data_IF_604015142087
#
_entry.id   IF_604015142087
#
_cell.length_a   1.000
_cell.length_b   1.000
_cell.length_c   1.000
_cell.angle_alpha   90.00
_cell.angle_beta   90.00
_cell.angle_gamma   90.00
#
_symmetry.space_group_name_H-M   'P 1'
#
loop_
_entity.id
_entity.type
_entity.pdbx_description
1 polymer ?
#
# COMPACT_ATOMS: atom_id res chain seq x y z
N UNK A 1 37.29 -0.56 -39.13
CA UNK A 1 35.44 -0.67 -39.27
C UNK A 1 35.03 -1.01 -40.78
N UNK A 2 35.13 -2.04 -41.29
CA UNK A 2 34.58 -1.86 -42.65
C UNK A 2 32.97 -1.37 -42.55
N UNK A 3 33.40 -0.31 -43.70
CA UNK A 3 31.47 0.54 -43.90
C UNK A 3 30.70 -0.43 -43.91
N UNK A 4 29.48 -0.78 -44.02
CA UNK A 4 28.06 -1.21 -43.87
C UNK A 4 27.95 -0.41 -44.93
N UNK A 5 27.57 -1.08 -46.40
CA UNK A 5 26.86 -0.81 -47.48
C UNK A 5 25.96 -1.37 -47.77
N UNK A 6 24.87 -0.29 -48.39
CA UNK A 6 23.39 -0.54 -48.52
C UNK A 6 23.48 -1.31 -49.66
N UNK A 7 22.66 -2.63 -50.05
CA UNK A 7 22.40 -3.58 -50.92
C UNK A 7 21.97 -3.01 -51.77
N UNK A 8 21.07 -2.43 -51.94
CA UNK A 8 20.15 -1.33 -53.11
C UNK A 8 21.05 -0.25 -53.73
N UNK A 9 21.74 0.60 -52.67
CA UNK A 9 22.00 1.92 -53.24
C UNK A 9 23.41 2.45 -53.22
N UNK A 10 24.36 0.81 -52.61
CA UNK A 10 25.55 1.34 -52.82
C UNK A 10 26.08 2.17 -51.78
N UNK A 11 25.26 2.99 -51.15
CA UNK A 11 25.60 3.84 -49.76
C UNK A 11 25.50 3.45 -48.96
N UNK A 12 26.75 4.26 -47.97
CA UNK A 12 26.93 4.02 -46.75
C UNK A 12 25.33 4.16 -45.59
N UNK A 13 25.51 2.60 -45.06
CA UNK A 13 24.67 2.35 -43.88
C UNK A 13 24.92 3.15 -42.43
N UNK A 14 23.97 3.96 -42.40
CA UNK A 14 23.66 4.96 -40.61
C UNK A 14 23.29 4.06 -39.74
N UNK A 15 23.41 4.23 -38.31
CA UNK A 15 22.83 4.17 -37.42
C UNK A 15 21.81 5.22 -37.46
N UNK A 16 20.49 5.21 -37.20
CA UNK A 16 19.44 5.76 -37.32
C UNK A 16 18.00 4.63 -36.29
N UNK A 17 17.35 5.38 -35.89
CA UNK A 17 15.91 4.71 -35.53
C UNK A 17 15.00 4.73 -36.36
N UNK A 18 14.42 3.85 -36.65
CA UNK A 18 13.39 3.57 -37.47
C UNK A 18 11.79 3.56 -36.75
N UNK A 19 10.88 3.87 -37.66
CA UNK A 19 9.62 3.61 -36.99
C UNK A 19 8.63 3.12 -37.85
N UNK A 20 8.12 2.13 -37.54
CA UNK A 20 7.52 1.11 -38.43
C UNK A 20 6.17 1.82 -37.62
N UNK A 21 4.97 2.41 -38.96
CA UNK A 21 3.66 2.77 -38.86
C UNK A 21 2.96 2.41 -39.12
N UNK A 22 2.74 1.05 -38.57
CA UNK A 22 1.40 0.21 -39.55
C UNK A 22 -0.31 0.58 -39.11
N UNK A 23 -1.12 1.08 -40.00
CA UNK A 23 -2.19 1.33 -39.81
C UNK A 23 -3.11 0.34 -39.78
N UNK A 24 -3.86 0.05 -38.91
CA UNK A 24 -4.23 -1.49 -38.58
C UNK A 24 -5.91 -1.18 -39.31
N UNK A 25 -6.46 -2.60 -40.17
CA UNK A 25 -8.10 -1.91 -40.45
C UNK A 25 -8.70 -1.56 -40.37
N UNK A 26 -8.98 -1.32 -38.85
CA UNK A 26 -10.06 -0.58 -37.53
C UNK A 26 -9.45 1.11 -37.85
N UNK A 27 -8.29 1.80 -38.02
CA UNK A 27 -8.14 2.69 -37.97
C UNK A 27 -7.44 3.51 -37.10
N UNK A 28 -6.43 2.48 -35.89
CA UNK A 28 -5.87 2.47 -35.66
C UNK A 28 -4.01 2.69 -35.93
N UNK A 29 -2.95 3.47 -35.38
CA UNK A 29 -1.41 3.01 -35.79
C UNK A 29 -0.95 2.85 -34.28
N UNK A 30 -0.14 1.87 -34.83
CA UNK A 30 1.00 1.04 -34.22
C UNK A 30 2.22 1.81 -34.77
N UNK A 31 2.63 2.51 -33.80
CA UNK A 31 3.80 2.78 -33.93
C UNK A 31 5.04 2.33 -33.34
N UNK A 32 5.77 1.39 -33.84
CA UNK A 32 7.17 0.61 -33.29
C UNK A 32 8.16 1.33 -33.88
N UNK A 33 8.95 1.99 -32.39
CA UNK A 33 10.21 2.74 -32.85
C UNK A 33 11.51 1.36 -32.71
N UNK A 34 12.65 1.35 -33.45
CA UNK A 34 13.99 0.69 -33.01
C UNK A 34 14.70 1.20 -33.70
N UNK A 35 16.05 0.47 -32.97
CA UNK A 35 17.71 0.95 -33.77
C UNK A 35 17.75 0.06 -35.06
N UNK A 36 18.02 0.73 -36.26
CA UNK A 36 18.21 0.33 -37.33
C UNK A 36 19.39 1.10 -38.27
N UNK A 37 20.08 0.13 -39.36
CA UNK A 37 20.88 0.59 -40.29
C UNK A 37 19.97 1.04 -41.30
N UNK A 38 20.30 2.36 -41.88
CA UNK A 38 19.37 3.10 -42.66
C UNK A 38 20.45 3.08 -44.37
N UNK A 39 20.15 2.98 -45.48
CA UNK A 39 20.74 3.99 -46.50
C UNK A 39 20.92 5.49 -46.59
N UNK A 40 22.04 5.85 -45.79
CA UNK A 40 22.19 7.32 -46.27
C UNK A 40 21.56 7.98 -47.21
N UNK A 41 21.70 7.43 -48.49
CA UNK A 41 20.64 8.03 -49.44
C UNK A 41 19.08 7.62 -49.48
N UNK A 42 18.50 7.19 -48.81
CA UNK A 42 17.56 6.97 -47.87
C UNK A 42 16.74 6.29 -49.09
N UNK A 43 17.06 5.21 -49.73
CA UNK A 43 16.68 4.18 -51.15
C UNK A 43 15.68 3.43 -50.22
N UNK A 44 15.03 3.38 -49.09
CA UNK A 44 14.10 2.17 -48.27
C UNK A 44 15.10 0.68 -47.85
N UNK A 45 15.90 0.87 -48.00
CA UNK A 45 16.72 -0.34 -47.63
C UNK A 45 16.98 -0.08 -46.19
N UNK A 46 16.41 -0.86 -45.15
CA UNK A 46 16.74 -0.70 -43.74
C UNK A 46 16.80 -2.09 -43.58
N UNK A 47 17.62 -2.21 -42.14
CA UNK A 47 17.97 -3.50 -41.37
C UNK A 47 17.92 -2.91 -39.77
N UNK A 48 17.25 -4.27 -39.30
CA UNK A 48 16.41 -3.76 -37.90
C UNK A 48 18.07 -4.18 -37.06
N UNK A 49 18.84 -3.68 -36.11
CA UNK A 49 19.84 -3.74 -35.30
C UNK A 49 19.04 -4.43 -34.60
N UNK A 50 18.76 -6.17 -34.91
CA UNK A 50 18.65 -7.53 -33.90
C UNK A 50 20.22 -7.85 -33.99
N UNK A 51 20.19 -6.94 -32.88
CA UNK A 51 21.84 -7.79 -32.47
C UNK A 51 21.88 -8.78 -31.43
N UNK A 52 21.64 -10.06 -32.03
CA UNK A 52 21.93 -11.33 -30.46
C UNK A 52 23.51 -10.87 -30.49
N UNK A 53 23.32 -10.95 -29.36
CA UNK A 53 25.15 -10.77 -29.06
C UNK A 53 26.14 -11.78 -29.17
N UNK A 54 26.96 -12.20 -29.54
CA UNK A 54 28.03 -13.18 -29.83
C UNK A 54 28.45 -13.17 -28.27
N UNK A 55 28.92 -14.83 -27.89
CA UNK A 55 29.35 -15.24 -26.87
C UNK A 55 30.87 -15.52 -27.05
N UNK A 56 31.61 -14.22 -26.83
CA UNK A 56 33.25 -14.30 -26.84
C UNK A 56 33.47 -14.92 -25.50
N UNK A 57 33.22 -15.38 -24.53
CA UNK A 57 34.33 -15.67 -23.66
C UNK A 57 33.06 -16.49 -22.24
N UNK A 58 33.86 -17.41 -21.73
CA UNK A 58 33.03 -17.86 -20.60
C UNK A 58 33.76 -17.85 -19.28
N UNK A 59 33.27 -17.44 -18.40
CA UNK A 59 33.78 -18.22 -16.75
C UNK A 59 33.28 -18.84 -16.06
N UNK A 60 33.53 -20.02 -15.86
CA UNK A 60 32.88 -21.32 -15.07
C UNK A 60 31.73 -21.76 -16.11
N UNK A 61 30.68 -22.32 -14.99
CA UNK A 61 29.84 -23.24 -16.18
C UNK A 61 28.27 -22.08 -15.79
N UNK A 62 28.74 -20.75 -15.52
CA UNK A 62 27.51 -19.91 -15.15
C UNK A 62 27.50 -18.39 -15.57
N UNK A 63 28.46 -18.20 -16.60
CA UNK A 63 29.06 -16.61 -16.90
C UNK A 63 29.58 -16.76 -18.04
N UNK A 64 28.46 -15.51 -19.03
CA UNK A 64 28.60 -15.84 -20.72
C UNK A 64 29.45 -14.24 -20.31
N UNK A 65 30.26 -14.00 -21.61
CA UNK A 65 30.78 -12.73 -22.04
C UNK A 65 30.15 -12.69 -23.06
N UNK A 66 29.27 -11.75 -23.28
CA UNK A 66 28.33 -11.22 -24.67
C UNK A 66 28.64 -10.25 -25.37
N UNK A 67 29.15 -10.05 -26.59
CA UNK A 67 30.00 -9.06 -27.38
C UNK A 67 28.87 -9.00 -28.36
N UNK A 68 28.19 -6.88 -28.00
CA UNK A 68 27.40 -6.64 -29.17
C UNK A 68 28.46 -5.58 -30.38
N UNK A 69 27.68 -5.59 -31.44
CA UNK A 69 27.97 -5.29 -32.64
C UNK A 69 28.97 -3.74 -32.48
N UNK A 70 28.25 -2.93 -31.55
CA UNK A 70 29.07 -1.47 -31.27
C UNK A 70 30.24 -1.80 -30.06
N UNK A 71 30.92 -3.05 -30.20
CA UNK A 71 31.99 -3.05 -29.22
C UNK A 71 31.74 -3.38 -27.60
N UNK A 72 30.25 -2.77 -27.18
CA UNK A 72 29.90 -3.80 -26.08
C UNK A 72 29.87 -4.68 -25.67
N UNK A 73 30.94 -4.98 -24.10
CA UNK A 73 30.52 -6.51 -24.04
C UNK A 73 29.15 -6.22 -22.63
N UNK A 74 28.95 -7.30 -22.62
CA UNK A 74 27.76 -7.40 -21.23
C UNK A 74 28.10 -8.88 -20.46
N UNK A 75 27.96 -9.05 -19.02
CA UNK A 75 28.15 -10.56 -18.58
C UNK A 75 27.00 -10.89 -18.56
N UNK A 76 26.60 -11.80 -18.79
CA UNK A 76 25.08 -12.70 -18.64
C UNK A 76 25.70 -13.71 -17.57
N UNK A 77 25.28 -13.84 -16.63
CA UNK A 77 25.23 -14.79 -15.00
C UNK A 77 23.74 -15.81 -14.84
N UNK A 78 24.01 -17.17 -16.16
CA UNK A 78 23.22 -18.09 -16.60
C UNK A 78 22.00 -18.53 -15.12
N UNK A 79 22.96 -18.73 -14.01
CA UNK A 79 21.77 -19.14 -13.01
C UNK A 79 21.10 -18.53 -12.68
N UNK A 80 21.13 -17.13 -12.26
CA UNK A 80 20.78 -16.15 -11.81
C UNK A 80 19.88 -15.45 -12.90
N UNK A 81 20.10 -15.83 -13.89
CA UNK A 81 19.24 -14.98 -15.13
C UNK A 81 19.92 -13.79 -15.27
N UNK A 82 20.69 -12.82 -14.72
CA UNK A 82 21.51 -11.66 -14.56
C UNK A 82 22.09 -11.32 -15.69
N UNK A 83 21.71 -10.28 -16.31
CA UNK A 83 22.53 -9.10 -17.32
C UNK A 83 23.00 -8.01 -16.96
N UNK A 84 24.86 -7.86 -16.55
CA UNK A 84 25.49 -6.79 -16.34
C UNK A 84 25.29 -5.76 -17.26
N UNK A 85 25.62 -4.43 -16.42
CA UNK A 85 25.21 -3.02 -17.26
C UNK A 85 26.94 -3.11 -19.00
N UNK A 86 26.02 -3.09 -19.66
CA UNK A 86 27.14 -2.98 -21.12
C UNK A 86 27.79 -2.28 -20.64
N UNK A 87 29.78 -2.68 -20.48
CA UNK A 87 30.82 -1.54 -20.73
C UNK A 87 31.57 -2.42 -22.10
N UNK A 88 32.97 -1.50 -22.67
CA UNK A 88 33.54 -1.79 -23.65
C UNK A 88 34.22 -3.14 -23.31
N UNK A 89 34.46 -4.32 -24.29
CA UNK A 89 34.46 -5.51 -23.95
C UNK A 89 36.19 -5.69 -23.35
N UNK A 90 36.98 -4.88 -23.89
CA UNK A 90 38.08 -5.41 -23.71
C UNK A 90 38.51 -5.11 -22.64
N UNK A 91 37.55 -3.75 -21.89
CA UNK A 91 37.88 -3.55 -20.36
C UNK A 91 37.44 -4.95 -19.81
N UNK A 92 36.41 -5.92 -20.01
CA UNK A 92 35.97 -6.85 -19.28
C UNK A 92 37.07 -7.91 -19.85
N UNK A 93 37.62 -8.10 -20.67
CA UNK A 93 38.58 -9.34 -21.39
C UNK A 93 39.79 -8.56 -20.12
N UNK A 94 40.05 -7.51 -19.91
CA UNK A 94 41.31 -7.19 -19.26
C UNK A 94 40.88 -7.50 -17.76
N UNK A 95 39.67 -7.68 -17.54
CA UNK A 95 39.39 -7.37 -15.78
C UNK A 95 38.63 -9.28 -15.71
N UNK A 96 39.68 -9.88 -15.02
CA UNK A 96 39.27 -11.87 -14.89
C UNK A 96 39.80 -12.26 -15.91
N UNK A 97 39.94 -13.60 -15.49
CA UNK A 97 40.10 -14.90 -16.59
C UNK A 97 38.96 -15.27 -17.43
N UNK A 98 38.85 -15.18 -18.70
CA UNK A 98 37.82 -15.44 -19.26
C UNK A 98 38.18 -16.70 -20.27
N UNK A 99 37.91 -17.69 -20.50
CA UNK A 99 37.70 -18.93 -21.63
C UNK A 99 37.35 -18.98 -22.75
N UNK A 100 37.68 -19.67 -23.64
CA UNK A 100 36.93 -19.96 -24.61
C UNK A 100 35.80 -20.69 -24.66
N UNK A 101 35.01 -19.91 -24.93
CA UNK A 101 33.30 -20.50 -25.24
C UNK A 101 33.35 -22.00 -25.48
N UNK A 102 32.90 -22.96 -25.23
CA UNK A 102 32.67 -24.12 -25.65
C UNK A 102 31.54 -25.11 -25.56
N UNK A 103 30.59 -23.73 -25.08
CA UNK A 103 28.68 -24.32 -24.74
C UNK A 103 27.74 -24.09 -25.88
N UNK A 104 26.58 -24.10 -25.76
CA UNK A 104 25.82 -24.59 -27.13
C UNK A 104 24.36 -23.75 -26.71
N UNK A 105 24.61 -22.82 -25.70
CA UNK A 105 23.67 -21.75 -25.34
C UNK A 105 23.13 -21.28 -26.32
N UNK A 106 21.27 -21.13 -26.10
CA UNK A 106 21.02 -20.32 -27.29
C UNK A 106 20.62 -19.01 -26.67
N UNK A 107 21.67 -17.62 -26.62
CA UNK A 107 21.75 -16.39 -25.68
C UNK A 107 20.18 -15.81 -26.06
N UNK A 108 19.88 -15.87 -27.37
CA UNK A 108 18.35 -15.23 -27.72
C UNK A 108 17.31 -15.58 -26.19
N UNK A 109 16.86 -16.96 -26.10
CA UNK A 109 16.64 -17.49 -24.96
C UNK A 109 16.97 -16.89 -23.77
N UNK A 110 18.39 -16.95 -23.45
CA UNK A 110 18.62 -16.47 -21.96
C UNK A 110 18.73 -15.15 -22.20
N UNK A 111 18.69 -14.11 -22.85
CA UNK A 111 18.08 -12.92 -22.63
C UNK A 111 16.97 -12.26 -22.61
N UNK A 112 15.87 -13.46 -23.56
CA UNK A 112 14.78 -12.80 -23.14
C UNK A 112 14.29 -13.25 -21.76
N UNK A 113 14.83 -13.65 -20.92
CA UNK A 113 14.33 -13.68 -19.22
C UNK A 113 15.41 -13.45 -18.37
N UNK A 114 16.42 -13.07 -18.72
CA UNK A 114 17.41 -12.19 -18.18
C UNK A 114 16.76 -10.61 -17.56
N UNK A 115 17.41 -10.82 -16.16
CA UNK A 115 16.74 -9.55 -15.99
C UNK A 115 18.00 -8.55 -15.82
N UNK A 116 18.27 -7.30 -16.00
CA UNK A 116 19.19 -6.28 -15.72
C UNK A 116 19.69 -6.51 -14.30
N UNK A 117 20.88 -6.39 -14.02
CA UNK A 117 21.29 -6.28 -12.84
C UNK A 117 21.14 -5.51 -12.17
N UNK A 118 20.87 -3.94 -12.76
CA UNK A 118 19.93 -2.98 -11.46
C UNK A 118 18.50 -3.27 -11.02
N UNK A 119 17.72 -4.12 -11.68
CA UNK A 119 16.85 -4.40 -11.27
C UNK A 119 16.72 -5.53 -10.63
N UNK A 120 17.65 -5.91 -9.60
CA UNK A 120 17.70 -7.11 -8.76
C UNK A 120 17.62 -6.59 -7.34
N UNK A 121 17.45 -5.22 -7.71
CA UNK A 121 17.28 -4.47 -5.87
C UNK A 121 16.75 -3.23 -6.14
N UNK A 122 15.50 -3.25 -7.57
CA UNK A 122 14.60 -2.41 -7.24
C UNK A 122 13.46 -3.44 -6.93
N UNK A 123 12.30 -2.49 -6.11
CA UNK A 123 10.96 -3.10 -5.71
C UNK A 123 10.60 -2.77 -7.32
N UNK A 124 9.78 -3.92 -7.32
CA UNK A 124 8.73 -4.21 -8.59
C UNK A 124 7.67 -2.68 -8.64
N UNK A 125 7.38 -1.57 -9.84
CA UNK A 125 6.30 -0.57 -9.67
C UNK A 125 4.78 -1.65 -9.06
N UNK A 126 4.24 -1.06 -8.34
CA UNK A 126 2.86 -1.44 -7.70
C UNK A 126 1.98 -0.52 -7.88
N UNK A 127 0.96 -1.05 -8.87
CA UNK A 127 -0.64 0.15 -9.40
C UNK A 127 -0.75 0.91 -8.00
N UNK A 128 -1.26 0.28 -6.86
CA UNK A 128 -1.88 0.74 -5.78
C UNK A 128 -1.06 1.66 -4.82
N UNK A 129 0.11 1.59 -5.40
CA UNK A 129 1.17 3.05 -4.53
C UNK A 129 0.31 3.99 -5.40
N UNK A 130 0.23 4.38 -6.35
CA UNK A 130 -0.23 5.44 -6.97
C UNK A 130 -2.29 6.08 -7.57
N UNK A 131 -2.75 4.43 -6.96
CA UNK A 131 -3.91 4.25 -6.95
C UNK A 131 -4.86 4.11 -5.37
N UNK A 132 -4.17 5.47 -4.52
CA UNK A 132 -4.63 5.34 -3.40
C UNK A 132 -5.87 6.28 -2.69
N UNK A 133 -6.88 6.27 -3.85
CA UNK A 133 -8.04 6.84 -3.76
C UNK A 133 -8.63 5.83 -3.07
N UNK A 134 -10.11 6.10 -2.02
CA UNK A 134 -11.01 5.46 -1.83
C UNK A 134 -11.58 4.72 -3.27
N UNK A 135 -11.63 5.33 -4.74
CA UNK A 135 -12.41 4.87 -5.85
C UNK A 135 -11.28 3.61 -6.45
N UNK A 136 -10.28 3.85 -5.79
CA UNK A 136 -9.40 2.86 -6.67
C UNK A 136 -9.74 1.60 -6.01
N UNK A 137 -10.21 1.72 -4.51
CA UNK A 137 -10.12 0.48 -3.87
C UNK A 137 -11.68 -0.06 -3.92
N UNK A 138 -12.90 1.11 -4.64
CA UNK A 138 -13.80 0.28 -5.09
C UNK A 138 -13.73 -0.28 -6.26
N UNK A 139 -13.02 0.02 -7.26
CA UNK A 139 -12.54 -0.65 -8.86
C UNK A 139 -11.69 -1.75 -8.21
N UNK A 140 -11.39 -2.20 -7.14
CA UNK A 140 -10.37 -3.32 -7.07
C UNK A 140 -11.93 -4.34 -6.60
N UNK A 141 -12.39 -3.64 -5.20
CA UNK A 141 -13.49 -4.59 -4.77
C UNK A 141 -15.11 -5.04 -5.90
N UNK A 142 -14.94 -4.25 -6.76
CA UNK A 142 -15.82 -4.54 -7.80
C UNK A 142 -15.09 -5.11 -8.54
N UNK A 143 -13.87 -5.27 -9.15
CA UNK A 143 -13.15 -6.29 -9.87
C UNK A 143 -13.44 -7.92 -9.31
N UNK A 144 -13.06 -7.80 -7.97
CA UNK A 144 -12.82 -8.97 -7.09
C UNK A 144 -14.14 -9.64 -7.11
N UNK A 145 -15.21 -8.78 -6.47
CA UNK A 145 -16.32 -9.17 -6.74
C UNK A 145 -17.06 -9.80 -8.21
N UNK A 146 -16.55 -9.01 -9.14
CA UNK A 146 -17.30 -9.58 -10.70
C UNK A 146 -16.53 -11.17 -10.82
N UNK A 147 -15.38 -11.66 -10.53
CA UNK A 147 -14.56 -13.04 -10.64
C UNK A 147 -15.75 -14.09 -9.50
N UNK A 148 -16.37 -13.79 -8.70
CA UNK A 148 -17.56 -14.74 -8.41
C UNK A 148 -18.68 -15.35 -8.49
N UNK A 149 -18.99 -15.03 -10.21
CA UNK A 149 -19.81 -15.75 -10.47
C UNK A 149 -18.94 -16.97 -11.09
N UNK A 150 -20.12 -18.12 -11.34
CA UNK A 150 -20.06 -19.34 -11.58
C UNK A 150 -18.93 -19.98 -12.98
N UNK A 151 -19.67 -19.14 -14.31
CA UNK A 151 -18.57 -19.20 -15.22
C UNK A 151 -16.95 -18.64 -15.47
N UNK A 152 -16.69 -17.87 -14.04
CA UNK A 152 -15.62 -17.29 -14.28
C UNK A 152 -14.37 -18.31 -13.59
N UNK A 153 -14.69 -19.54 -12.63
CA UNK A 153 -14.40 -20.61 -12.05
C UNK A 153 -13.29 -21.44 -13.19
N UNK A 154 -13.97 -21.89 -14.80
CA UNK A 154 -13.22 -21.87 -15.75
C UNK A 154 -12.05 -21.13 -16.39
N UNK A 155 -12.63 -19.97 -15.66
CA UNK A 155 -11.19 -19.19 -16.83
C UNK A 155 -10.09 -19.02 -16.00
N UNK A 156 -10.26 -18.49 -14.69
CA UNK A 156 -9.32 -18.51 -13.53
C UNK A 156 -9.67 -19.02 -12.28
N UNK A 157 -9.59 -20.39 -12.15
CA UNK A 157 -10.30 -20.92 -11.24
C UNK A 157 -9.41 -20.42 -9.90
N UNK A 158 -8.20 -20.34 -9.08
CA UNK A 158 -7.95 -19.60 -8.20
C UNK A 158 -8.51 -18.93 -7.99
N UNK A 159 -8.86 -17.31 -8.73
CA UNK A 159 -9.46 -16.14 -8.91
C UNK A 159 -10.62 -16.05 -8.41
N UNK A 160 -10.92 -16.74 -9.30
CA UNK A 160 -12.74 -16.93 -8.57
C UNK A 160 -12.74 -17.47 -7.47
N UNK A 161 -12.28 -18.68 -6.78
CA UNK A 161 -11.78 -19.17 -5.48
C UNK A 161 -11.79 -17.94 -4.27
N UNK A 162 -11.30 -17.25 -4.93
CA UNK A 162 -10.27 -16.05 -3.73
C UNK A 162 -12.17 -15.04 -4.01
N UNK A 163 -12.08 -14.93 -4.75
CA UNK A 163 -13.26 -13.37 -4.74
C UNK A 163 -15.01 -14.61 -3.78
N UNK A 164 -15.17 -16.27 -4.21
CA UNK A 164 -16.06 -16.18 -3.40
C UNK A 164 -15.61 -16.44 -1.93
N UNK A 165 -14.29 -16.51 -2.15
CA UNK A 165 -13.99 -16.30 -0.29
C UNK A 165 -13.93 -15.15 0.41
N UNK A 166 -13.88 -13.82 -0.56
CA UNK A 166 -14.46 -12.48 0.03
C UNK A 166 -15.62 -12.33 0.19
N UNK A 167 -16.64 -12.76 -0.63
CA UNK A 167 -18.01 -13.25 -0.97
C UNK A 167 -18.43 -13.90 0.41
N UNK A 168 -17.88 -14.72 0.79
CA UNK A 168 -17.95 -15.61 1.91
C UNK A 168 -17.62 -15.27 3.08
N UNK A 169 -16.81 -14.08 3.62
CA UNK A 169 -16.30 -13.80 4.43
C UNK A 169 -17.49 -12.72 4.66
N UNK A 170 -17.83 -12.22 4.01
CA UNK A 170 -19.35 -10.71 4.36
C UNK A 170 -20.68 -11.61 4.75
N UNK A 171 -21.03 -12.91 3.76
CA UNK A 171 -21.99 -13.86 4.39
C UNK A 171 -21.89 -14.32 5.78
N UNK A 172 -20.68 -15.09 6.25
CA UNK A 172 -20.28 -15.34 7.71
C UNK A 172 -20.23 -14.42 8.27
N UNK A 173 -20.13 -12.88 8.33
CA UNK A 173 -19.82 -11.98 9.19
C UNK A 173 -21.79 -11.69 9.12
N UNK A 174 -22.32 -12.03 8.52
CA UNK A 174 -23.85 -11.90 8.65
C UNK A 174 -24.78 -12.73 9.30
N UNK A 175 -23.63 -14.13 9.65
CA UNK A 175 -24.46 -15.52 10.14
C UNK A 175 -25.37 -16.32 8.97
N UNK A 176 -24.67 -16.04 7.38
CA UNK A 176 -25.53 -16.57 6.72
C UNK A 176 -25.03 -17.35 5.81
N UNK A 177 -25.69 -18.70 5.43
CA UNK A 177 -24.38 -19.63 4.47
C UNK A 177 -24.03 -19.04 3.32
N UNK A 178 -23.17 -18.86 2.72
CA UNK A 178 -22.32 -18.49 0.95
C UNK A 178 -23.44 -19.54 -0.04
N UNK A 179 -24.37 -18.74 -0.96
CA UNK A 179 -25.24 -18.97 -1.36
C UNK A 179 -23.63 -19.60 -3.02
N UNK A 180 -24.39 -20.65 -3.75
CA UNK A 180 -23.77 -20.40 -5.07
C UNK A 180 -24.19 -19.16 -5.90
N UNK A 181 -23.21 -18.64 -6.47
CA UNK A 181 -23.64 -17.30 -6.93
C UNK A 181 -23.52 -17.85 -8.42
N UNK A 182 -24.71 -17.38 -8.72
CA UNK A 182 -25.17 -17.76 -10.46
C UNK A 182 -25.67 -16.28 -11.25
N UNK A 183 -25.65 -15.67 -10.21
CA UNK A 183 -25.64 -13.80 -11.01
C UNK A 183 -25.44 -12.94 -9.88
N UNK A 184 -24.47 -11.99 -10.27
CA UNK A 184 -24.24 -10.71 -9.36
C UNK A 184 -24.56 -9.64 -10.20
N UNK A 185 -25.21 -8.36 -10.16
CA UNK A 185 -24.94 -7.10 -10.58
C UNK A 185 -24.41 -5.88 -9.46
N UNK A 186 -23.25 -5.83 -10.13
CA UNK A 186 -22.16 -4.57 -9.39
C UNK A 186 -22.79 -2.83 -9.91
N UNK A 187 -22.98 -2.36 -8.99
CA UNK A 187 -23.49 -0.78 -8.92
C UNK A 187 -22.58 0.09 -7.93
N UNK A 188 -21.66 0.70 -8.83
CA UNK A 188 -21.07 2.35 -7.88
C UNK A 188 -22.01 3.33 -7.91
N UNK A 189 -21.54 4.08 -6.70
CA UNK A 189 -22.43 5.23 -6.43
C UNK A 189 -23.41 5.16 -6.73
N UNK A 190 -24.59 3.69 -6.00
CA UNK A 190 -25.76 4.13 -6.03
C UNK A 190 -26.33 4.92 -4.70
N UNK A 191 -27.00 6.43 -4.98
CA UNK A 191 -27.56 6.85 -4.22
C UNK A 191 -26.54 7.58 -3.38
N UNK A 192 -25.50 7.54 -3.41
CA UNK A 192 -24.19 8.04 -3.12
C UNK A 192 -23.57 6.72 -1.86
N UNK A 193 -24.55 5.88 -2.17
CA UNK A 193 -23.32 4.30 -1.23
C UNK A 193 -22.28 4.08 -2.37
N UNK A 194 -21.09 3.40 -1.97
CA UNK A 194 -19.98 3.64 -2.86
C UNK A 194 -20.07 2.22 -4.03
N UNK A 195 -20.23 0.76 -3.13
CA UNK A 195 -21.02 -0.22 -3.85
C UNK A 195 -22.16 -0.90 -3.85
N UNK A 196 -23.13 -1.28 -4.57
CA UNK A 196 -24.04 -2.03 -4.07
C UNK A 196 -23.75 -3.39 -4.89
N UNK A 197 -24.21 -4.12 -4.56
CA UNK A 197 -24.08 -5.89 -5.26
C UNK A 197 -25.29 -6.74 -4.75
N UNK A 198 -26.28 -6.57 -6.11
CA UNK A 198 -27.20 -7.66 -6.13
C UNK A 198 -26.98 -9.25 -6.40
N UNK A 199 -27.21 -10.48 -5.39
CA UNK A 199 -26.16 -11.72 -5.53
C UNK A 199 -27.51 -12.43 -5.63
N UNK A 200 -27.90 -13.13 -6.80
CA UNK A 200 -29.41 -14.20 -7.12
C UNK A 200 -30.36 -13.34 -6.62
N UNK A 201 -30.78 -11.90 -7.09
CA UNK A 201 -31.89 -11.55 -6.99
C UNK A 201 -32.22 -11.73 -5.38
N UNK A 202 -31.37 -12.35 -3.96
CA UNK A 202 -31.80 -12.29 -3.07
C UNK A 202 -31.39 -11.89 -1.92
N UNK A 203 -30.02 -11.43 -2.11
CA UNK A 203 -29.03 -10.45 -1.09
C UNK A 203 -28.92 -9.52 -1.84
N UNK A 204 -28.84 -7.90 -0.99
CA UNK A 204 -28.56 -7.12 -1.38
C UNK A 204 -26.79 -6.42 -0.44
N UNK A 205 -25.43 -6.95 -0.69
CA UNK A 205 -24.69 -6.65 -0.57
C UNK A 205 -24.65 -4.79 -0.65
N UNK A 206 -24.39 -4.23 1.04
CA UNK A 206 -24.02 -2.28 0.54
C UNK A 206 -22.73 -2.18 1.63
N UNK A 207 -21.69 -2.07 0.25
CA UNK A 207 -20.38 -1.44 0.63
C UNK A 207 -20.29 -0.15 0.92
N UNK A 208 -19.87 0.61 2.58
CA UNK A 208 -19.78 1.47 2.41
C UNK A 208 -18.05 1.59 2.63
N UNK A 209 -16.97 2.21 1.65
CA UNK A 209 -15.65 2.37 1.93
C UNK A 209 -14.76 3.35 2.42
N UNK A 210 -14.18 3.05 3.34
CA UNK A 210 -13.14 4.54 3.70
C UNK A 210 -11.73 3.80 3.46
N UNK A 211 -11.09 4.73 2.98
CA UNK A 211 -8.98 4.38 3.16
C UNK A 211 -8.91 5.14 4.92
N UNK A 212 -8.78 6.43 4.76
CA UNK A 212 -8.37 7.10 6.12
C UNK A 212 -9.53 7.77 6.99
N UNK A 213 -10.76 8.12 6.56
CA UNK A 213 -11.35 9.24 6.97
C UNK A 213 -12.82 8.30 7.96
N UNK A 214 -13.57 9.19 8.71
CA UNK A 214 -14.38 8.94 9.55
C UNK A 214 -15.92 9.37 8.85
N UNK A 215 -16.69 8.65 9.21
CA UNK A 215 -18.34 8.75 8.72
C UNK A 215 -18.83 9.86 9.97
N UNK A 216 -20.23 10.29 9.29
CA UNK A 216 -21.07 10.56 9.99
C UNK A 216 -22.15 9.65 10.16
N UNK A 217 -22.62 9.51 11.55
CA UNK A 217 -23.63 8.26 12.18
C UNK A 217 -24.78 8.13 11.38
N UNK A 218 -25.50 9.22 10.21
CA UNK A 218 -26.54 9.53 9.74
C UNK A 218 -26.82 8.95 8.19
N UNK A 219 -25.29 8.87 7.86
CA UNK A 219 -24.97 8.59 6.24
C UNK A 219 -25.37 7.24 5.75
N UNK A 220 -25.51 6.30 6.89
CA UNK A 220 -24.74 4.70 6.68
C UNK A 220 -26.69 4.67 6.95
N UNK A 221 -27.34 4.99 7.69
CA UNK A 221 -28.58 4.44 7.71
C UNK A 221 -29.28 5.15 6.24
N UNK A 222 -29.04 6.14 5.90
CA UNK A 222 -29.77 6.70 4.71
C UNK A 222 -29.50 5.49 3.94
N UNK A 223 -28.37 5.44 3.45
CA UNK A 223 -28.14 4.00 2.58
C UNK A 223 -28.92 2.87 2.21
N UNK A 224 -28.82 2.39 3.69
CA UNK A 224 -29.90 1.55 3.71
C UNK A 224 -31.65 1.18 3.79
N UNK A 225 -31.75 2.67 4.10
CA UNK A 225 -33.14 3.15 3.66
C UNK A 225 -33.17 3.16 2.43
N UNK A 226 -32.25 3.63 1.28
CA UNK A 226 -32.37 4.23 -0.12
C UNK A 226 -32.35 2.33 -1.17
N UNK A 227 -31.92 1.62 -0.55
CA UNK A 227 -31.50 0.24 -1.27
C UNK A 227 -32.69 -0.35 -0.50
N UNK A 228 -33.54 -0.55 0.20
CA UNK A 228 -34.45 -1.09 0.89
C UNK A 228 -35.68 0.24 0.22
N UNK A 229 -35.77 0.81 -0.17
CA UNK A 229 -36.76 1.37 -1.27
C UNK A 229 -36.68 0.84 -2.62
N UNK A 230 -35.46 0.65 -2.96
CA UNK A 230 -35.27 0.11 -4.54
C UNK A 230 -35.33 -1.14 -4.30
N UNK A 231 -35.26 -1.95 -3.36
CA UNK A 231 -34.97 -3.73 -3.48
C UNK A 231 -35.48 -4.35 -2.14
N UNK A 232 -37.21 -3.67 -1.91
CA UNK A 232 -37.67 -3.97 -0.76
C UNK A 232 -37.37 -5.72 -0.73
N UNK A 233 -37.29 -6.58 -1.30
CA UNK A 233 -37.67 -7.91 -0.85
C UNK A 233 -35.99 -8.81 -0.51
N UNK A 234 -35.12 -7.71 -0.68
CA UNK A 234 -33.74 -8.02 -0.80
C UNK A 234 -33.09 -8.46 0.96
N UNK A 235 -32.41 -9.50 1.48
CA UNK A 235 -31.57 -9.03 2.58
C UNK A 235 -30.60 -8.27 2.51
N UNK A 236 -30.52 -7.43 2.98
CA UNK A 236 -29.25 -6.66 3.26
C UNK A 236 -27.91 -6.77 4.05
N UNK A 237 -26.58 -6.91 3.12
CA UNK A 237 -25.31 -7.47 3.89
C UNK A 237 -24.67 -6.11 4.18
N UNK A 238 -24.97 -5.19 5.19
CA UNK A 238 -23.98 -3.88 5.22
C UNK A 238 -22.64 -4.04 5.81
N UNK A 239 -21.46 -3.73 5.20
CA UNK A 239 -20.67 -3.83 5.80
C UNK A 239 -19.61 -2.52 5.05
N UNK A 240 -18.91 -2.38 6.35
CA UNK A 240 -17.94 -0.93 6.44
C UNK A 240 -16.56 -1.50 5.93
N UNK A 241 -15.79 -1.36 4.65
CA UNK A 241 -14.63 -1.39 3.91
C UNK A 241 -13.78 -0.40 4.96
N UNK A 242 -12.55 -0.93 5.74
CA UNK A 242 -11.91 0.03 5.89
C UNK A 242 -10.16 -0.28 5.95
N UNK A 243 -9.12 -0.22 5.17
CA UNK A 243 -7.90 -0.38 4.98
C UNK A 243 -6.77 0.31 6.27
N UNK A 244 -7.10 1.62 6.52
CA UNK A 244 -6.69 2.02 7.69
C UNK A 244 -7.71 1.94 8.81
N UNK A 245 -6.62 1.94 10.35
CA UNK A 245 -7.45 1.41 11.21
C UNK A 245 -8.33 2.46 12.09
N UNK A 246 -9.21 2.51 12.96
CA UNK A 246 -9.30 3.64 13.95
C UNK A 246 -9.73 3.29 15.13
N UNK A 247 -10.06 3.97 16.01
CA UNK A 247 -9.79 3.87 17.26
C UNK A 247 -11.39 2.93 17.64
N UNK A 248 -12.46 3.81 17.19
CA UNK A 248 -14.11 2.82 17.41
C UNK A 248 -14.68 2.71 16.38
N UNK A 249 -15.60 1.88 16.84
CA UNK A 249 -16.23 1.57 15.15
C UNK A 249 -17.94 1.19 16.05
N UNK A 250 -17.97 2.19 17.03
CA UNK A 250 -19.46 2.49 17.42
C UNK A 250 -20.25 3.17 16.81
N UNK A 251 -19.91 4.02 15.88
CA UNK A 251 -21.09 4.13 14.96
C UNK A 251 -21.40 3.65 14.08
N UNK A 252 -21.07 2.29 13.22
CA UNK A 252 -21.79 1.57 13.11
C UNK A 252 -22.56 0.57 13.45
N UNK A 253 -22.87 0.47 15.05
CA UNK A 253 -23.86 -0.83 15.47
C UNK A 253 -24.85 0.19 15.63
N UNK A 254 -25.40 1.31 15.08
CA UNK A 254 -26.62 1.79 15.19
C UNK A 254 -27.05 1.61 13.92
N UNK A 255 -26.65 1.76 12.95
CA UNK A 255 -27.02 0.79 11.27
C UNK A 255 -26.85 -0.17 11.07
N UNK A 256 -26.15 -1.11 11.80
CA UNK A 256 -26.08 -2.49 11.40
C UNK A 256 -24.53 -2.86 10.58
N UNK A 257 -24.15 -1.46 10.28
CA UNK A 257 -22.74 -2.55 8.91
C UNK A 257 -21.70 -2.98 10.19
N UNK A 258 -20.86 -4.02 9.32
CA UNK A 258 -19.95 -4.77 9.71
C UNK A 258 -18.57 -4.26 9.82
N UNK A 259 -18.36 -3.66 10.78
CA UNK A 259 -16.20 -3.77 9.81
C UNK A 259 -15.94 -4.52 9.66
N UNK A 260 -15.39 -4.91 8.23
CA UNK A 260 -14.57 -5.30 7.32
C UNK A 260 -12.88 -4.83 7.36
N UNK A 261 -12.36 -5.33 7.83
CA UNK A 261 -10.83 -4.70 8.34
C UNK A 261 -9.58 -4.91 7.37
N UNK A 262 -8.71 -3.90 6.98
CA UNK A 262 -8.01 -4.87 6.63
C UNK A 262 -7.00 -6.10 6.68
N UNK A 263 -6.55 -6.56 7.95
CA UNK A 263 -6.52 -8.20 8.72
C UNK A 263 -7.66 -9.05 7.73
N UNK A 264 -8.65 -8.78 7.44
CA UNK A 264 -9.85 -9.70 6.51
C UNK A 264 -9.47 -9.97 5.55
N UNK A 265 -9.55 -8.47 4.84
CA UNK A 265 -8.82 -8.67 3.49
C UNK A 265 -7.52 -9.57 3.01
N UNK A 266 -6.53 -9.33 4.12
CA UNK A 266 -4.99 -9.93 4.19
C UNK A 266 -5.00 -11.13 4.10
N UNK A 267 -5.71 -11.80 4.96
CA UNK A 267 -6.46 -13.36 5.15
C UNK A 267 -7.22 -13.94 3.64
N UNK A 268 -7.85 -13.11 3.23
CA UNK A 268 -8.33 -13.14 1.99
C UNK A 268 -7.09 -13.38 0.63
N UNK A 269 -6.58 -12.58 0.56
CA UNK A 269 -5.56 -12.51 -0.33
C UNK A 269 -4.54 -13.06 -0.28
N UNK A 270 -3.87 -13.45 1.15
CA UNK A 270 -3.21 -14.45 1.21
C UNK A 270 -3.52 -16.01 0.90
N UNK A 271 -5.17 -15.99 0.93
CA UNK A 271 -5.21 -17.81 1.23
C UNK A 271 -5.31 -18.07 -0.34
N UNK A 272 -5.80 -16.79 -0.87
CA UNK A 272 -5.89 -16.67 -2.50
C UNK A 272 -4.28 -16.90 -3.33
N UNK A 273 -3.57 -16.04 -3.01
CA UNK A 273 -1.98 -16.39 -3.18
C UNK A 273 -1.58 -17.92 -3.15
N UNK A 274 -1.75 -18.52 -1.93
CA UNK A 274 -1.85 -19.78 -1.49
C UNK A 274 -2.05 -20.63 -2.27
N UNK A 275 -3.14 -20.51 -2.53
CA UNK A 275 -3.68 -21.37 -3.73
C UNK A 275 -3.62 -21.13 -4.79
N UNK A 276 -2.81 -20.22 -5.66
CA UNK A 276 -2.35 -19.94 -6.54
C UNK A 276 -3.03 -18.54 -7.45
N UNK A 277 -3.29 -18.08 -6.98
CA UNK A 277 -3.79 -16.73 -7.79
C UNK A 277 -2.37 -15.92 -8.16
N UNK A 278 -2.44 -16.20 -9.48
CA UNK A 278 -1.05 -15.28 -10.02
C UNK A 278 -1.29 -13.89 -10.40
N UNK A 279 -3.06 -13.15 -10.62
CA UNK A 279 -3.40 -12.21 -11.26
C UNK A 279 -2.29 -11.03 -10.82
N UNK A 280 -1.71 -10.10 -11.78
CA UNK A 280 -1.03 -9.34 -11.34
C UNK A 280 -2.02 -8.07 -10.53
N UNK A 281 -3.01 -7.58 -10.91
CA UNK A 281 -3.83 -6.83 -9.87
C UNK A 281 -4.09 -7.15 -8.59
N UNK A 282 -4.46 -8.63 -8.33
CA UNK A 282 -5.04 -8.84 -7.21
C UNK A 282 -3.28 -9.28 -6.21
N UNK A 283 -2.13 -9.39 -6.97
CA UNK A 283 -1.11 -9.77 -6.24
C UNK A 283 -0.39 -8.09 -5.82
N UNK A 284 -0.75 -7.07 -6.75
CA UNK A 284 -0.60 -5.77 -6.55
C UNK A 284 -1.20 -5.13 -5.31
N UNK A 285 -2.57 -5.40 -5.07
CA UNK A 285 -3.57 -4.78 -3.94
C UNK A 285 -2.93 -5.68 -2.71
N UNK A 286 -2.61 -6.91 -2.62
CA UNK A 286 -2.32 -7.66 -1.61
C UNK A 286 -0.99 -7.27 -0.95
N UNK A 287 0.29 -6.68 -1.93
CA UNK A 287 1.33 -6.29 -1.45
C UNK A 287 1.32 -4.91 -1.01
N UNK A 288 0.44 -4.61 -1.60
CA UNK A 288 -0.20 -2.75 -1.11
C UNK A 288 -0.41 -2.81 0.54
N UNK A 289 -1.68 -3.91 0.83
CA UNK A 289 -2.12 -3.89 1.81
C UNK A 289 -0.91 -4.33 2.53
N UNK A 290 0.21 -5.41 2.26
CA UNK A 290 1.12 -6.00 3.21
C UNK A 290 2.03 -5.07 3.89
N UNK A 291 2.13 -3.98 2.91
CA UNK A 291 2.96 -3.28 2.79
C UNK A 291 2.77 -1.72 3.92
N UNK A 292 1.09 -1.40 3.83
CA UNK A 292 0.27 -0.70 5.04
C UNK A 292 0.69 -1.52 6.50
N UNK A 293 0.34 -2.85 6.57
CA UNK A 293 0.55 -3.68 7.69
C UNK A 293 1.95 -3.35 8.46
N UNK A 294 3.12 -4.12 7.55
CA UNK A 294 4.11 -3.68 7.83
C UNK A 294 4.68 -2.23 8.48
N UNK A 295 4.13 -0.91 7.89
CA UNK A 295 4.43 0.11 8.55
C UNK A 295 3.26 0.39 9.58
N UNK A 296 2.60 -0.28 9.95
CA UNK A 296 1.65 -0.58 10.96
C UNK A 296 2.53 -1.09 12.34
N UNK A 297 2.79 -2.58 12.00
CA UNK A 297 3.81 -3.21 12.94
C UNK A 297 5.37 -2.49 12.89
N UNK A 298 5.70 -1.49 12.07
CA UNK A 298 7.08 -1.18 12.16
C UNK A 298 7.37 -0.46 13.75
N UNK A 299 6.93 -0.08 14.39
CA UNK A 299 6.86 0.28 15.75
C UNK A 299 7.87 -0.63 16.69
N UNK A 300 7.27 -1.61 16.58
CA UNK A 300 8.16 -3.01 17.29
C UNK A 300 9.36 -3.43 17.13
N UNK A 301 9.99 -2.94 15.57
CA UNK A 301 11.40 -3.11 15.81
C UNK A 301 12.03 -2.25 14.86
N UNK A 302 11.47 -1.07 14.55
CA UNK A 302 12.26 0.61 14.17
C UNK A 302 12.42 1.49 15.96
N UNK A 303 13.59 1.93 15.69
CA UNK A 303 13.54 2.80 17.25
C UNK A 303 12.59 4.12 16.84
N UNK A 304 12.22 4.67 17.85
CA UNK A 304 11.08 5.76 18.16
C UNK A 304 11.02 6.92 17.00
N UNK A 305 12.42 7.19 17.00
CA UNK A 305 13.03 8.48 16.05
C UNK A 305 12.76 8.09 14.56
N UNK A 306 12.60 6.83 14.01
CA UNK A 306 12.46 6.50 13.19
C UNK A 306 10.93 6.73 12.50
N UNK A 307 9.80 6.26 13.51
CA UNK A 307 8.44 6.21 13.50
C UNK A 307 7.59 7.13 12.33
N UNK A 308 7.35 6.11 11.34
CA UNK A 308 6.22 7.39 10.38
C UNK A 308 4.75 7.17 11.07
N UNK A 309 3.77 7.73 10.34
CA UNK A 309 2.76 7.76 10.35
C UNK A 309 1.71 5.94 10.94
N UNK A 310 2.55 5.63 10.20
CA UNK A 310 1.95 3.93 10.80
C UNK A 310 2.52 3.61 11.51
N UNK A 311 3.68 3.39 12.04
CA UNK A 311 4.21 3.42 13.46
C UNK A 311 3.73 3.95 14.53
N UNK A 312 3.28 5.06 14.78
CA UNK A 312 2.41 5.74 15.52
C UNK A 312 0.94 5.25 15.79
N UNK A 313 0.36 4.95 14.69
CA UNK A 313 -0.92 4.23 14.81
C UNK A 313 -1.27 2.83 15.50
N UNK A 314 -0.19 2.12 14.92
CA UNK A 314 0.10 0.54 16.05
C UNK A 314 0.49 0.77 17.26
N UNK A 315 1.46 1.41 17.57
CA UNK A 315 1.84 1.69 18.77
C UNK A 315 0.25 2.12 19.82
N UNK A 316 -0.58 2.71 19.13
CA UNK A 316 -1.82 3.57 19.79
C UNK A 316 -3.25 2.18 19.89
N UNK A 317 -3.07 1.65 18.92
CA UNK A 317 -3.34 -0.09 19.11
C UNK A 317 -3.30 -0.80 20.25
N UNK A 318 -1.57 -0.83 20.56
CA UNK A 318 -1.81 -1.91 21.42
C UNK A 318 -1.86 -0.55 22.72
N UNK A 319 -1.87 0.51 22.63
CA UNK A 319 -2.31 0.99 24.24
C UNK A 319 -3.68 0.86 24.32
N UNK A 320 -4.53 1.54 23.69
CA UNK A 320 -6.15 0.82 23.28
C UNK A 320 -6.09 -0.24 24.01
N UNK A 321 -5.73 -1.32 24.18
CA UNK A 321 -5.94 -2.61 24.64
C UNK A 321 -5.66 -2.79 26.38
N UNK A 322 -4.93 -1.56 26.55
CA UNK A 322 -4.80 -1.52 28.10
C UNK A 322 -4.93 -0.31 28.63
N UNK A 323 -5.44 1.22 27.51
CA UNK A 323 -5.75 2.11 28.47
C UNK A 323 -7.14 2.13 27.31
N UNK A 324 -8.22 2.69 28.12
CA UNK A 324 -9.71 2.97 27.65
C UNK A 324 -9.20 4.40 26.74
N UNK A 325 -9.02 5.21 26.08
CA UNK A 325 -8.69 5.63 25.11
C UNK A 325 -9.02 6.06 23.60
N UNK A 326 -9.04 6.42 23.17
CA UNK A 326 -9.60 6.89 21.38
C UNK A 326 -7.64 7.52 20.92
N UNK A 327 -7.70 7.15 19.44
CA UNK A 327 -6.82 7.90 18.66
C UNK A 327 -7.05 8.35 17.32
N UNK A 328 -6.40 9.46 16.84
CA UNK A 328 -6.56 10.14 15.81
C UNK A 328 -5.86 10.95 15.09
N UNK A 329 -5.88 11.38 14.20
CA UNK A 329 -5.28 12.19 13.54
C UNK A 329 -5.58 13.83 14.04
N UNK A 330 -4.74 14.43 14.30
CA UNK A 330 -5.20 15.94 15.37
C UNK A 330 -4.61 17.25 13.84
N UNK A 331 -4.76 17.41 12.98
CA UNK A 331 -4.89 18.23 12.30
C UNK A 331 -4.27 20.09 12.53
N UNK A 332 -3.15 20.28 12.24
CA UNK A 332 -2.58 21.79 12.65
C UNK A 332 -2.04 22.67 11.42
N UNK A 333 -2.09 23.98 11.49
CA UNK A 333 -1.59 24.58 10.24
C UNK A 333 -0.07 24.23 9.46
N UNK A 334 0.99 23.14 10.27
CA UNK A 334 1.83 22.61 10.11
C UNK A 334 1.72 21.05 9.91
N UNK A 335 0.63 20.61 9.28
CA UNK A 335 0.67 19.43 8.86
C UNK A 335 0.57 18.13 10.41
N UNK A 336 -0.16 18.64 11.19
CA UNK A 336 -1.15 17.77 11.64
C UNK A 336 0.05 16.66 12.57
N UNK A 337 -0.81 15.76 13.09
CA UNK A 337 -0.11 14.33 13.86
C UNK A 337 -0.91 13.34 14.54
N UNK A 338 -0.26 12.62 14.94
CA UNK A 338 -1.28 11.31 15.41
C UNK A 338 -1.15 11.51 16.75
N UNK A 339 -2.50 11.56 17.87
CA UNK A 339 -3.08 11.55 19.09
C UNK A 339 -3.19 10.45 19.60
N UNK A 340 -3.07 10.08 20.83
CA UNK A 340 -3.91 9.01 21.22
C UNK A 340 -4.41 10.16 22.74
N UNK A 341 -5.91 9.89 23.21
CA UNK A 341 -6.24 10.51 24.08
C UNK A 341 -7.36 9.85 25.03
N UNK A 342 -7.59 10.53 26.16
CA UNK A 342 -7.79 9.00 27.58
C UNK A 342 -8.33 10.40 28.40
N UNK A 343 -9.34 10.19 29.83
CA UNK A 343 -9.76 10.73 30.65
C UNK A 343 -8.80 10.11 31.68
N UNK A 344 -8.23 10.47 32.66
CA UNK A 344 -7.45 10.43 33.65
C UNK A 344 -8.43 9.67 34.58
N UNK A 345 -7.79 8.13 35.35
CA UNK A 345 -8.76 7.71 36.30
C UNK A 345 -8.45 8.48 37.51
N UNK A 346 -7.77 9.19 37.57
CA UNK A 346 -7.56 9.65 39.00
C UNK A 346 -7.96 11.10 38.95
N UNK A 347 -8.15 11.80 37.85
CA UNK A 347 -8.92 13.33 37.79
C UNK A 347 -9.92 13.27 37.09
N UNK A 348 -11.05 13.86 36.91
CA UNK A 348 -12.06 13.63 35.47
C UNK A 348 -11.98 15.37 35.14
N UNK A 349 -11.21 16.11 35.59
CA UNK A 349 -11.35 17.65 35.44
C UNK A 349 -10.49 17.50 34.36
N UNK A 350 -9.23 16.69 34.38
CA UNK A 350 -8.69 16.95 32.84
C UNK A 350 -8.48 15.62 32.24
N UNK A 351 -7.85 15.65 30.75
CA UNK A 351 -7.70 14.62 29.99
C UNK A 351 -6.12 14.50 29.67
N UNK A 352 -5.60 13.39 29.45
CA UNK A 352 -4.46 13.01 28.57
C UNK A 352 -4.13 12.68 27.76
N UNK A 353 -3.09 13.67 26.44
CA UNK A 353 -3.09 13.40 24.90
C UNK A 353 -1.45 13.10 24.87
N UNK A 354 -1.37 12.11 24.43
CA UNK A 354 0.23 11.62 23.24
C UNK A 354 -0.18 12.38 22.21
N UNK A 355 0.48 13.54 22.24
CA UNK A 355 1.15 14.19 20.96
C UNK A 355 2.71 13.34 20.48
N UNK A 356 2.45 12.23 20.00
CA UNK A 356 3.80 11.63 19.83
C UNK A 356 4.54 11.38 20.50
N UNK A 357 6.13 11.78 21.15
CA UNK A 357 6.83 11.81 21.89
C UNK A 357 6.79 12.83 23.36
N UNK A 358 5.29 13.59 23.07
CA UNK A 358 5.07 14.78 24.29
C UNK A 358 3.77 13.67 24.63
N UNK A 359 3.53 13.57 26.18
CA UNK A 359 2.57 13.46 26.61
C UNK A 359 1.65 15.16 27.30
N UNK A 360 0.96 15.48 26.82
CA UNK A 360 0.35 16.49 27.67
C UNK A 360 -0.84 16.49 28.83
N UNK A 361 -0.92 17.24 29.60
CA UNK A 361 -2.10 17.43 30.33
C UNK A 361 -2.57 18.41 29.50
N UNK A 362 -4.49 18.34 29.61
CA UNK A 362 -5.40 18.80 28.53
C UNK A 362 -6.42 19.32 29.79
N UNK A 363 -7.16 20.45 29.30
CA UNK A 363 -7.97 21.23 29.90
C UNK A 363 -9.14 21.56 28.42
N UNK A 364 -10.09 21.28 28.79
CA UNK A 364 -11.45 21.97 28.26
C UNK A 364 -12.40 22.97 28.98
N UNK A 365 -12.12 23.99 28.94
CA UNK A 365 -13.56 25.09 29.98
C UNK A 365 -14.26 24.74 29.37
N UNK A 366 -15.73 24.95 29.93
CA UNK A 366 -16.88 25.02 29.21
C UNK A 366 -17.43 26.27 28.87
N UNK A 367 -18.46 26.69 27.88
CA UNK A 367 -18.54 28.17 27.25
C UNK A 367 -18.77 28.97 28.38
N UNK A 368 -18.48 30.13 28.40
CA UNK A 368 -18.53 31.16 29.27
C UNK A 368 -17.97 31.07 30.21
N UNK A 369 -16.99 29.94 30.56
CA UNK A 369 -15.61 29.78 32.01
C UNK A 369 -14.50 30.82 31.36
N UNK A 370 -14.10 31.24 32.29
CA UNK A 370 -12.79 32.17 32.54
C UNK A 370 -11.48 31.14 32.43
N UNK A 371 -11.68 30.96 31.17
CA UNK A 371 -10.30 30.10 30.31
C UNK A 371 -8.88 30.34 31.40
N UNK A 372 -8.72 31.74 31.45
CA UNK A 372 -7.59 31.95 32.20
C UNK A 372 -7.44 31.16 33.50
N UNK A 373 -8.53 31.78 34.26
CA UNK A 373 -8.17 31.41 35.62
C UNK A 373 -8.10 30.06 35.71
N UNK A 374 -9.47 29.14 35.31
CA UNK A 374 -9.45 27.52 35.20
C UNK A 374 -7.71 27.03 34.26
N UNK A 375 -7.87 27.54 33.71
CA UNK A 375 -6.16 26.94 33.09
C UNK A 375 -4.80 27.17 34.49
N UNK A 376 -4.77 28.48 34.96
CA UNK A 376 -3.73 28.81 36.13
C UNK A 376 -4.12 27.37 37.05
N UNK A 377 -5.57 27.52 37.56
CA UNK A 377 -5.83 26.66 38.49
C UNK A 377 -5.57 25.44 38.45
N UNK A 378 -5.89 24.69 37.22
CA UNK A 378 -5.54 23.21 36.65
C UNK A 378 -3.90 22.97 36.75
N UNK A 379 -2.79 24.46 36.04
CA UNK A 379 -1.58 23.77 35.73
C UNK A 379 -1.14 23.64 37.36
N UNK A 380 -1.51 24.82 38.29
CA UNK A 380 -0.79 24.68 39.35
C UNK A 380 -1.61 23.47 40.55
N UNK A 381 -2.63 22.57 40.02
CA UNK A 381 -2.69 21.62 41.01
C UNK A 381 -2.37 20.31 40.52
N UNK A 382 -2.02 20.49 38.76
CA UNK A 382 -1.92 19.02 38.51
C UNK A 382 -0.11 19.34 38.57
N UNK A 383 0.95 20.31 38.60
CA UNK A 383 1.74 20.28 38.88
C UNK A 383 2.55 20.25 40.54
N UNK A 384 1.42 20.12 41.70
CA UNK A 384 1.35 19.80 42.95
C UNK A 384 1.42 18.29 42.83
N UNK A 385 0.37 17.97 42.58
CA UNK A 385 -0.19 16.32 42.35
C UNK A 385 1.19 15.96 41.41
N UNK A 386 1.62 16.17 40.20
CA UNK A 386 2.79 15.75 39.50
C UNK A 386 3.96 15.50 40.72
N UNK A 387 4.57 16.41 41.55
CA UNK A 387 5.68 16.69 42.80
C UNK A 387 5.03 15.49 43.53
N UNK A 388 3.82 15.45 44.19
CA UNK A 388 3.69 14.81 45.18
C UNK A 388 3.63 13.36 44.76
N UNK A 389 3.85 12.78 43.18
CA UNK A 389 3.68 11.15 43.17
C UNK A 389 4.60 11.29 41.85
N UNK A 390 5.35 12.17 41.67
CA UNK A 390 6.67 11.78 40.70
C UNK A 390 6.27 11.68 39.70
N UNK A 391 5.26 12.48 38.89
CA UNK A 391 4.98 12.15 37.75
C UNK A 391 5.85 12.82 36.64
N UNK A 392 6.93 13.54 36.91
CA UNK A 392 7.53 14.54 36.15
C UNK A 392 7.00 15.51 35.14
N UNK A 393 5.96 16.02 35.48
CA UNK A 393 5.29 16.86 34.71
C UNK A 393 6.27 18.05 35.13
N UNK A 394 5.85 18.94 33.71
CA UNK A 394 6.32 20.04 33.54
C UNK A 394 5.25 21.16 32.93
N UNK A 395 5.45 22.27 33.46
CA UNK A 395 4.84 23.44 32.56
C UNK A 395 5.40 23.80 31.43
N UNK A 396 4.24 23.85 30.36
CA UNK A 396 4.47 23.74 28.96
C UNK A 396 5.05 25.23 28.10
N UNK A 397 5.64 25.01 27.34
CA UNK A 397 6.55 26.31 27.00
C UNK A 397 5.46 27.71 26.28
N UNK A 398 4.64 27.10 26.24
CA UNK A 398 3.43 28.44 25.49
C UNK A 398 1.96 27.70 26.20
N UNK A 399 1.55 28.86 26.93
CA UNK A 399 -0.39 28.56 27.22
C UNK A 399 -1.13 29.11 26.08
N UNK A 400 -1.60 28.33 25.59
CA UNK A 400 -2.91 28.26 24.62
C UNK A 400 -4.24 28.78 25.38
N UNK A 401 -4.80 30.04 24.57
CA UNK A 401 -6.42 30.09 24.32
C UNK A 401 -7.41 29.92 24.20
N UNK A 402 -7.04 28.30 23.24
CA UNK A 402 -8.33 27.94 22.49
C UNK A 402 -9.03 27.44 23.38
N UNK A 403 -10.42 26.78 22.99
CA UNK A 403 -10.94 26.01 23.79
C UNK A 403 -10.63 24.82 24.44
N UNK A 404 -9.33 23.92 24.02
CA UNK A 404 -8.49 22.91 24.68
C UNK A 404 -7.26 23.50 24.80
N UNK A 405 -6.52 23.66 26.28
CA UNK A 405 -5.17 24.01 26.56
C UNK A 405 -4.44 23.05 26.89
N UNK A 406 -3.14 23.09 27.10
CA UNK A 406 -2.13 22.02 27.88
C UNK A 406 -2.15 22.98 28.47
N UNK A 407 -1.98 22.00 29.64
CA UNK A 407 -1.51 22.70 31.33
C UNK A 407 -0.49 22.28 32.03
N UNK A 408 0.27 21.10 31.43
CA UNK A 408 1.39 20.32 31.62
C UNK A 408 1.84 19.32 31.10
N UNK A 409 3.07 19.11 30.70
CA UNK A 409 3.73 18.42 29.60
C UNK A 409 4.44 17.34 29.93
N UNK A 410 5.15 16.17 29.25
CA UNK A 410 6.24 15.38 30.06
C UNK A 410 6.49 14.57 28.53
N UNK A 411 8.00 14.62 27.76
CA UNK A 411 8.83 14.38 26.66
C UNK A 411 9.87 13.29 26.62
N UNK A 412 9.62 12.77 27.75
CA UNK A 412 10.32 11.06 28.13
C UNK A 412 9.33 10.37 28.37
N UNK A 413 8.07 10.14 28.47
CA UNK A 413 7.48 9.44 29.08
C UNK A 413 7.46 8.14 28.33
N UNK A 414 8.12 7.83 27.08
CA UNK A 414 8.59 6.69 26.10
C UNK A 414 9.55 6.28 26.79
N UNK A 415 9.34 4.54 27.22
CA UNK A 415 10.41 3.96 27.67
C UNK A 415 10.90 2.97 26.60
N UNK A 416 12.28 3.85 26.31
CA UNK A 416 13.37 2.73 25.30
C UNK A 416 14.42 1.70 25.45
N UNK A 417 14.70 0.81 25.31
CA UNK A 417 15.95 0.73 25.14
C UNK A 417 17.41 1.28 24.37
N UNK A 418 18.80 0.58 24.79
CA UNK A 418 19.90 1.01 24.66
C UNK A 418 19.59 1.35 23.27
N UNK A 419 18.79 0.63 22.15
CA UNK A 419 19.08 0.85 20.81
C UNK A 419 17.87 1.68 20.69
N UNK A 420 16.88 2.21 20.85
CA UNK A 420 15.76 3.23 20.97
C UNK A 420 14.25 2.51 20.58
N UNK A 421 14.42 1.52 20.70
CA UNK A 421 13.34 0.45 20.52
C UNK A 421 12.20 0.65 21.71
N UNK A 422 11.24 0.39 21.25
CA UNK A 422 9.69 1.01 22.15
C UNK A 422 9.62 -0.03 23.05
N UNK A 423 10.46 -0.10 25.02
CA UNK A 423 9.39 -1.06 25.80
C UNK A 423 8.18 -0.98 25.96
N UNK A 424 7.01 -1.57 25.25
CA UNK A 424 5.74 -1.03 25.30
C UNK A 424 5.05 -1.60 26.85
N UNK A 425 5.61 -2.65 27.21
CA UNK A 425 5.15 -2.75 28.91
C UNK A 425 5.49 -1.65 29.49
N UNK A 426 6.89 -1.40 30.22
CA UNK A 426 7.11 -0.47 30.70
C UNK A 426 6.41 0.97 30.57
N UNK A 427 6.55 1.20 29.28
CA UNK A 427 5.71 2.35 28.63
C UNK A 427 3.75 2.58 29.31
N UNK A 428 3.31 1.34 29.26
CA UNK A 428 1.89 1.37 29.63
C UNK A 428 1.88 1.22 31.04
N UNK A 429 2.87 1.11 31.71
CA UNK A 429 3.29 0.79 33.19
C UNK A 429 3.33 2.41 33.67
N UNK A 430 3.97 3.01 32.98
CA UNK A 430 4.36 4.40 32.78
C UNK A 430 3.08 5.44 32.96
N UNK A 431 2.67 4.90 31.87
CA UNK A 431 1.40 5.47 31.63
C UNK A 431 -0.25 5.80 32.27
N UNK A 432 -0.15 4.61 33.08
CA UNK A 432 -1.33 3.55 34.16
C UNK A 432 -0.82 4.26 35.38
N UNK A 433 0.18 5.28 35.51
CA UNK A 433 0.39 6.22 36.63
C UNK A 433 -0.49 7.42 36.69
N UNK A 434 -1.02 7.90 35.46
CA UNK A 434 -2.07 9.42 35.33
C UNK A 434 -3.43 8.51 35.52
#
# INVERSE_FOLDING_TARGET
MNSLICPRCKAELIEDAWEDVREKPNGDFVVNAYPAYVCRNKCGYLKEIESVPEVIGQQGDDRLLLLYPNEQGRILEIRNRVLWPPMHYQSILGRGYWEEYTGNHVVEQLLETARDSRAVSLELPNLFQYATSELSQDAFLCWLMAWSEEPYRSLDRPLHEAAVDFMGMIFNAHNLPVPVIESISIQRQFKALDILVIVNDTYAILIEDKTFTKDHSNQLARYRAAVKAAYPDLVQLPIYYKIADQSHYRSLESPGYIPFKRKMMLEVLQRGKQKGVQNPIFLDYLHYLEKIEEGISSFRVKPVKEWNHYAWQGFYQELQKEINGNWGYVPNPSGGFWAFWWVSASNKAYFLQLQQQRLCVKISPEEGENKREIRMQGMKDILAESEKRNLLLKKPARLGSGRVMTIAQRDDYLQTTSEGLIDIKRTIEELKKY
#
